data_IF_773034855099
#
_entry.id   IF_773034855099
#
_cell.length_a   1.000
_cell.length_b   1.000
_cell.length_c   1.000
_cell.angle_alpha   90.00
_cell.angle_beta   90.00
_cell.angle_gamma   90.00
#
_symmetry.space_group_name_H-M   'P 1'
#
loop_
_entity.id
_entity.type
_entity.pdbx_description
1 polymer ?
#
# COMPACT_ATOMS: atom_id res chain seq x y z
N UNK A 1 -23.75 -22.97 35.05
CA UNK A 1 -22.30 -23.46 34.91
C UNK A 1 -21.94 -23.95 33.22
N UNK A 2 -23.11 -24.46 32.60
CA UNK A 2 -23.00 -24.55 31.21
C UNK A 2 -22.98 -23.27 30.34
N UNK A 3 -23.54 -22.13 30.58
CA UNK A 3 -23.42 -20.98 29.98
C UNK A 3 -22.23 -19.92 30.37
N UNK A 4 -21.29 -20.16 30.99
CA UNK A 4 -20.19 -19.72 31.54
C UNK A 4 -19.01 -20.24 31.08
N UNK A 5 -19.56 -21.95 30.84
CA UNK A 5 -18.03 -22.36 29.82
C UNK A 5 -18.19 -22.37 28.66
N UNK A 6 -19.64 -22.58 28.14
CA UNK A 6 -19.44 -22.15 26.26
C UNK A 6 -19.42 -20.55 26.28
N UNK A 7 -19.33 -19.74 27.16
CA UNK A 7 -18.95 -18.54 26.68
C UNK A 7 -17.13 -17.91 27.08
N UNK A 8 -17.41 -18.96 27.70
CA UNK A 8 -15.37 -18.89 27.90
C UNK A 8 -14.76 -19.69 26.45
N UNK A 9 -15.27 -20.53 26.00
CA UNK A 9 -15.01 -21.77 24.80
C UNK A 9 -15.37 -19.94 23.28
N UNK A 10 -15.78 -19.80 23.34
CA UNK A 10 -17.05 -19.09 22.29
C UNK A 10 -15.99 -17.62 22.10
N UNK A 11 -15.15 -16.85 23.46
CA UNK A 11 -14.44 -15.60 23.59
C UNK A 11 -13.16 -15.83 22.85
N UNK A 12 -12.60 -17.12 23.57
CA UNK A 12 -11.31 -17.99 23.17
C UNK A 12 -11.34 -17.86 21.46
N UNK A 13 -12.53 -18.62 20.69
CA UNK A 13 -12.80 -18.98 19.13
C UNK A 13 -13.42 -17.68 18.70
N UNK A 14 -13.47 -16.80 19.03
CA UNK A 14 -13.69 -15.32 18.40
C UNK A 14 -12.48 -14.96 18.15
N UNK A 15 -11.51 -14.55 19.10
CA UNK A 15 -10.41 -14.03 19.32
C UNK A 15 -9.46 -15.07 18.25
N UNK A 16 -9.27 -16.37 18.46
CA UNK A 16 -8.48 -17.06 17.28
C UNK A 16 -8.67 -16.97 15.76
N UNK A 17 -9.93 -16.88 15.84
CA UNK A 17 -10.42 -16.37 14.96
C UNK A 17 -10.18 -15.16 13.78
N UNK A 18 -10.29 -14.15 14.48
CA UNK A 18 -9.96 -12.73 14.36
C UNK A 18 -8.31 -12.63 14.08
N UNK A 19 -7.73 -13.45 14.80
CA UNK A 19 -5.74 -13.29 14.63
C UNK A 19 -5.69 -13.97 13.52
N UNK A 20 -6.83 -14.92 12.79
CA UNK A 20 -6.19 -15.46 11.42
C UNK A 20 -6.78 -15.10 10.49
N UNK A 21 -8.10 -14.15 10.59
CA UNK A 21 -8.18 -13.19 9.46
C UNK A 21 -7.43 -12.36 9.67
N UNK A 22 -6.54 -11.49 10.64
CA UNK A 22 -5.35 -10.81 10.23
C UNK A 22 -4.58 -11.14 9.57
N UNK A 23 -3.69 -12.33 9.96
CA UNK A 23 -2.68 -13.08 9.79
C UNK A 23 -2.78 -13.62 7.78
N UNK A 24 -3.96 -13.76 7.56
CA UNK A 24 -4.48 -14.59 5.99
C UNK A 24 -4.09 -13.12 5.25
N UNK A 25 -4.93 -11.71 5.65
CA UNK A 25 -4.91 -10.74 5.16
C UNK A 25 -3.38 -10.01 4.90
N UNK A 26 -2.58 -10.35 6.20
CA UNK A 26 -1.33 -9.35 6.18
C UNK A 26 -0.68 -10.53 4.91
N UNK A 27 -0.76 -11.45 4.67
CA UNK A 27 0.34 -12.27 3.89
C UNK A 27 -0.08 -12.11 2.64
N UNK A 28 -1.37 -12.42 2.36
CA UNK A 28 -2.46 -11.51 1.24
C UNK A 28 -1.65 -10.22 0.42
N UNK A 29 -1.84 -8.59 1.43
CA UNK A 29 -1.52 -8.22 1.06
C UNK A 29 0.26 -7.80 0.99
N UNK A 30 1.31 -8.70 1.72
CA UNK A 30 2.59 -8.74 1.41
C UNK A 30 2.28 -8.94 -0.09
N UNK A 31 2.27 -10.13 -0.47
CA UNK A 31 2.72 -10.31 -1.55
C UNK A 31 1.75 -9.91 -2.60
N UNK A 32 0.70 -9.48 -2.69
CA UNK A 32 -0.32 -8.73 -3.80
C UNK A 32 0.83 -7.54 -4.25
N UNK A 33 1.18 -6.86 -3.03
CA UNK A 33 2.20 -5.22 -3.18
C UNK A 33 3.40 -5.65 -4.11
N UNK A 34 4.05 -6.31 -3.54
CA UNK A 34 5.55 -6.98 -3.89
C UNK A 34 5.27 -7.47 -5.67
N UNK A 35 4.15 -8.07 -5.84
CA UNK A 35 3.86 -8.07 -7.27
C UNK A 35 3.87 -7.11 -8.16
N UNK A 36 2.87 -6.31 -7.61
CA UNK A 36 2.37 -4.59 -7.80
C UNK A 36 3.85 -4.24 -8.04
N UNK A 37 4.30 -4.12 -7.05
CA UNK A 37 6.15 -2.69 -7.30
C UNK A 37 6.99 -3.09 -8.08
N UNK A 38 7.11 -5.10 -8.49
CA UNK A 38 7.64 -5.28 -9.37
C UNK A 38 7.29 -4.86 -10.56
N UNK A 39 5.84 -4.93 -11.16
CA UNK A 39 5.40 -4.85 -12.29
C UNK A 39 6.22 -3.20 -12.70
N UNK A 40 5.51 -2.44 -11.43
CA UNK A 40 6.11 -0.88 -11.38
C UNK A 40 7.67 -0.81 -12.08
N UNK A 41 8.36 -1.68 -11.50
CA UNK A 41 10.04 -1.14 -11.52
C UNK A 41 10.41 -1.75 -13.02
N UNK A 42 9.70 -3.27 -13.23
CA UNK A 42 10.02 -3.82 -14.81
C UNK A 42 9.64 -2.58 -15.68
N UNK A 43 8.69 -2.03 -15.82
CA UNK A 43 8.17 -1.15 -16.48
C UNK A 43 8.50 0.11 -16.50
N UNK A 44 9.37 0.63 -15.49
CA UNK A 44 10.33 1.55 -15.17
C UNK A 44 11.59 1.26 -16.27
N UNK A 45 12.46 0.46 -16.14
CA UNK A 45 13.33 0.12 -16.73
C UNK A 45 13.18 -0.08 -18.38
N UNK A 46 11.63 -0.62 -18.56
CA UNK A 46 10.87 -0.74 -20.25
C UNK A 46 11.12 0.84 -20.81
N UNK A 47 10.48 1.54 -19.32
CA UNK A 47 10.49 2.81 -20.30
C UNK A 47 11.64 3.95 -20.19
N UNK A 48 12.63 3.57 -19.32
CA UNK A 48 13.96 4.71 -19.54
C UNK A 48 14.64 3.78 -20.46
N UNK A 49 14.27 2.24 -21.51
CA UNK A 49 14.76 2.66 -22.69
C UNK A 49 14.30 2.74 -23.75
N UNK A 50 13.23 2.62 -23.71
CA UNK A 50 11.79 2.67 -24.93
C UNK A 50 11.60 3.82 -25.39
N UNK A 51 11.13 4.65 -24.47
CA UNK A 51 10.14 5.75 -24.41
C UNK A 51 11.36 7.27 -24.71
N UNK A 52 12.46 7.14 -24.64
CA UNK A 52 13.57 8.32 -24.64
C UNK A 52 14.36 7.87 -26.14
N UNK A 53 14.08 6.77 -26.52
CA UNK A 53 14.76 6.70 -27.89
C UNK A 53 13.53 6.75 -29.55
N UNK A 54 12.34 6.93 -29.07
CA UNK A 54 11.62 7.44 -29.80
C UNK A 54 11.37 8.68 -30.41
N UNK A 55 11.26 8.92 -31.59
CA UNK A 55 11.10 10.16 -32.50
C UNK A 55 10.09 11.09 -32.19
N UNK A 56 8.97 10.71 -31.68
CA UNK A 56 7.60 11.60 -31.11
C UNK A 56 7.07 10.88 -29.59
N UNK A 57 6.65 11.87 -29.06
CA UNK A 57 6.24 11.91 -27.39
C UNK A 57 5.06 10.83 -27.69
N UNK A 58 3.97 10.55 -28.73
CA UNK A 58 3.45 9.80 -29.22
C UNK A 58 3.60 8.78 -29.23
N UNK A 59 4.36 8.36 -30.11
CA UNK A 59 4.98 6.86 -30.84
C UNK A 59 5.88 6.39 -29.01
N UNK A 60 6.08 7.42 -28.34
CA UNK A 60 7.17 7.35 -27.11
C UNK A 60 5.83 6.39 -26.29
N UNK A 61 4.94 6.85 -25.72
CA UNK A 61 3.80 6.51 -25.49
C UNK A 61 3.15 5.24 -25.94
N UNK A 62 3.22 5.04 -27.06
CA UNK A 62 2.35 3.46 -27.58
C UNK A 62 3.71 2.88 -27.31
N UNK A 63 4.88 3.24 -26.77
CA UNK A 63 5.71 1.58 -26.84
C UNK A 63 5.80 1.13 -25.64
N UNK A 64 4.93 1.90 -24.54
CA UNK A 64 5.07 1.24 -23.48
C UNK A 64 3.64 0.81 -23.36
N UNK A 65 3.27 -0.04 -22.11
CA UNK A 65 2.71 -1.19 -21.65
C UNK A 65 1.57 -0.56 -21.67
N UNK A 66 -0.10 -1.01 -22.16
CA UNK A 66 -1.22 -0.21 -21.30
C UNK A 66 -1.47 -0.12 -19.78
N UNK A 67 -0.66 -1.34 -18.99
CA UNK A 67 -0.89 -1.03 -17.78
C UNK A 67 -0.04 -0.26 -17.00
N UNK A 68 1.06 0.10 -17.91
CA UNK A 68 2.22 1.22 -17.29
C UNK A 68 1.94 1.99 -16.73
N UNK A 69 2.47 2.53 -15.48
CA UNK A 69 2.18 3.21 -14.20
C UNK A 69 3.00 4.91 -15.30
N UNK A 70 4.09 4.37 -16.04
CA UNK A 70 4.51 5.61 -16.64
C UNK A 70 3.81 5.68 -17.48
N UNK A 71 3.22 4.90 -18.70
CA UNK A 71 1.87 5.15 -19.44
C UNK A 71 1.03 6.10 -19.54
N UNK A 72 0.27 5.85 -18.23
CA UNK A 72 -0.84 6.54 -17.95
C UNK A 72 -0.33 8.02 -17.09
N UNK A 73 1.20 8.39 -16.64
CA UNK A 73 1.80 9.33 -16.70
C UNK A 73 2.34 10.22 -17.90
N UNK A 74 2.63 9.46 -18.89
CA UNK A 74 3.08 10.15 -20.13
C UNK A 74 2.00 10.36 -20.63
N UNK A 75 0.69 9.72 -20.88
CA UNK A 75 -0.44 9.76 -21.51
C UNK A 75 -1.03 11.07 -20.68
N UNK A 76 -1.15 11.39 -19.35
CA UNK A 76 -1.85 12.33 -18.70
C UNK A 76 -0.95 13.59 -18.99
N UNK A 77 0.38 14.05 -18.95
CA UNK A 77 1.14 14.65 -19.30
C UNK A 77 1.29 15.77 -20.97
N UNK A 78 1.29 14.52 -21.88
CA UNK A 78 0.34 14.56 -23.17
C UNK A 78 -0.49 15.36 -23.37
N UNK A 79 -1.92 14.88 -22.80
CA UNK A 79 -3.23 15.28 -22.87
C UNK A 79 -3.28 16.78 -22.37
N UNK A 80 -2.35 16.54 -21.18
CA UNK A 80 -2.21 18.12 -20.74
C UNK A 80 -1.93 19.62 -21.67
N UNK A 81 -0.68 19.14 -22.50
CA UNK A 81 -0.60 20.40 -24.12
C UNK A 81 -1.88 20.41 -24.52
N UNK A 82 -2.13 19.77 -24.90
CA UNK A 82 -3.26 19.98 -26.02
C UNK A 82 -5.01 20.38 -25.68
N UNK A 83 -4.83 20.23 -24.03
CA UNK A 83 -5.98 20.95 -23.27
C UNK A 83 -5.98 22.38 -22.49
N UNK A 84 -4.97 23.20 -22.63
CA UNK A 84 -4.42 24.27 -22.04
C UNK A 84 -6.04 25.30 -22.72
N UNK A 85 -7.06 24.89 -23.41
CA UNK A 85 -7.90 26.05 -24.04
C UNK A 85 -9.26 26.48 -23.17
N UNK A 86 -9.22 26.62 -21.90
CA UNK A 86 -10.60 26.82 -20.75
C UNK A 86 -10.62 28.09 -20.58
N UNK A 87 -11.09 28.77 -20.86
CA UNK A 87 -11.39 30.04 -19.79
C UNK A 87 -11.12 30.54 -18.58
N UNK A 88 -11.09 28.92 -17.87
CA UNK A 88 -10.59 29.29 -16.25
C UNK A 88 -8.94 28.78 -16.22
N UNK A 89 -8.61 28.15 -17.52
CA UNK A 89 -7.32 27.85 -17.60
C UNK A 89 -6.20 28.25 -17.70
N UNK A 90 -6.63 29.51 -18.88
CA UNK A 90 -5.93 30.48 -19.25
C UNK A 90 -5.17 31.88 -18.15
N UNK A 91 -5.77 31.72 -17.33
CA UNK A 91 -5.72 32.38 -16.23
C UNK A 91 -3.75 31.42 -15.58
N UNK A 92 -3.70 30.36 -16.00
CA UNK A 92 -2.56 29.90 -15.44
C UNK A 92 -1.98 29.36 -16.59
N UNK A 93 -0.54 29.87 -16.12
CA UNK A 93 0.66 29.55 -17.05
C UNK A 93 1.10 27.66 -17.66
N UNK A 94 1.27 27.74 -18.94
CA UNK A 94 1.31 26.73 -19.62
C UNK A 94 2.19 25.93 -18.72
N UNK A 95 4.00 26.02 -18.58
CA UNK A 95 4.31 25.13 -17.53
C UNK A 95 3.51 24.61 -16.04
N UNK A 96 3.04 25.57 -15.62
CA UNK A 96 2.85 25.72 -14.25
C UNK A 96 1.61 24.13 -14.82
N UNK A 97 0.79 24.46 -15.48
CA UNK A 97 -0.51 23.66 -15.75
C UNK A 97 -0.40 22.23 -15.82
N UNK A 98 0.77 21.87 -16.82
CA UNK A 98 1.56 20.79 -17.40
C UNK A 98 2.41 20.04 -15.77
N UNK A 99 3.03 20.96 -15.30
CA UNK A 99 3.46 20.66 -13.76
C UNK A 99 2.54 19.71 -13.09
N UNK A 100 1.29 20.82 -13.03
CA UNK A 100 0.39 19.94 -12.11
C UNK A 100 -0.12 18.84 -12.81
N UNK A 101 -0.46 18.71 -13.88
CA UNK A 101 -1.10 17.63 -14.56
C UNK A 101 -0.10 16.29 -14.11
N UNK A 102 1.05 16.55 -14.65
CA UNK A 102 2.23 15.21 -13.98
C UNK A 102 1.85 14.82 -12.71
N UNK A 103 2.24 16.14 -11.65
CA UNK A 103 2.33 15.98 -10.46
C UNK A 103 0.61 14.85 -9.82
N UNK A 104 -0.38 15.32 -10.25
CA UNK A 104 -1.58 15.01 -9.90
C UNK A 104 -1.38 13.04 -10.42
N UNK A 105 -0.78 13.24 -11.95
CA UNK A 105 -1.00 12.03 -12.01
C UNK A 105 0.79 10.83 -10.94
N UNK A 106 1.49 11.30 -10.42
CA UNK A 106 2.31 10.59 -9.78
C UNK A 106 1.72 10.52 -8.23
N UNK A 107 1.06 11.27 -8.11
CA UNK A 107 0.07 11.39 -6.35
C UNK A 107 -1.02 10.09 -6.50
N UNK A 108 -1.80 10.21 -7.34
CA UNK A 108 -2.55 9.17 -8.00
C UNK A 108 -1.90 7.84 -7.90
N UNK A 109 -0.88 7.76 -8.82
CA UNK A 109 -0.12 6.76 -8.54
C UNK A 109 1.09 6.09 -6.68
N UNK A 110 0.95 7.09 -6.27
CA UNK A 110 1.32 7.60 -5.11
C UNK A 110 0.65 6.33 -4.13
N UNK A 111 -0.87 7.30 -4.01
CA UNK A 111 -2.20 6.56 -3.37
C UNK A 111 -2.34 5.48 -3.68
N UNK A 112 -2.33 4.46 -4.91
CA UNK A 112 -2.76 3.69 -5.14
C UNK A 112 -1.44 2.43 -4.49
N UNK A 113 -0.66 2.97 -4.37
CA UNK A 113 1.07 2.20 -3.84
C UNK A 113 0.59 2.00 -2.49
N UNK A 114 0.11 3.01 -1.87
CA UNK A 114 -0.38 3.18 0.06
C UNK A 114 -1.20 1.94 0.07
N UNK A 115 -2.13 1.92 -0.72
CA UNK A 115 -3.41 0.91 -0.19
C UNK A 115 -3.01 -0.17 0.61
N UNK A 116 -3.77 -0.36 1.62
CA UNK A 116 -3.43 -1.80 2.12
C UNK A 116 -2.03 -1.65 3.22
N UNK A 117 -1.21 -0.72 3.09
CA UNK A 117 -0.59 -0.39 3.94
C UNK A 117 -0.77 -0.07 5.86
N UNK A 118 -1.95 0.95 5.53
CA UNK A 118 -2.68 1.02 6.43
C UNK A 118 -2.95 -0.30 7.33
N UNK A 119 -3.82 -1.37 6.65
CA UNK A 119 -4.48 -2.50 7.42
C UNK A 119 -2.79 -3.20 7.92
N UNK A 120 -1.73 -3.18 7.65
CA UNK A 120 -0.55 -3.77 8.06
C UNK A 120 -0.12 -3.24 9.32
N UNK A 121 -0.22 -1.88 9.09
CA UNK A 121 0.37 -1.05 10.42
C UNK A 121 -0.70 -1.89 11.59
N UNK A 122 -2.00 -1.37 11.10
CA UNK A 122 -3.16 -1.58 12.06
C UNK A 122 -3.04 -3.28 12.84
N UNK A 123 -2.67 -4.18 11.82
CA UNK A 123 -2.33 -5.43 12.75
C UNK A 123 -1.51 -5.64 13.01
N UNK A 124 0.12 -5.02 12.68
CA UNK A 124 1.59 -5.12 13.27
C UNK A 124 1.10 -4.09 15.00
N UNK A 125 0.53 -3.28 14.82
CA UNK A 125 -0.04 -2.48 16.40
C UNK A 125 -1.23 -3.36 17.40
N UNK A 126 -2.22 -3.71 16.82
CA UNK A 126 -3.09 -4.35 17.36
C UNK A 126 -3.32 -5.99 17.98
N UNK A 127 -3.13 -6.80 17.05
CA UNK A 127 -2.86 -8.26 16.75
C UNK A 127 -2.17 -9.14 18.11
N UNK A 128 -1.34 -8.21 19.21
CA UNK A 128 -0.78 -8.61 20.60
C UNK A 128 -1.76 -8.37 21.40
N UNK A 129 -2.33 -6.94 21.67
CA UNK A 129 -3.44 -6.68 22.54
C UNK A 129 -4.34 -7.75 22.17
N UNK A 130 -4.63 -8.08 20.88
CA UNK A 130 -5.99 -9.52 20.69
C UNK A 130 -5.55 -10.70 21.37
N UNK A 131 -4.14 -10.97 21.40
CA UNK A 131 -3.52 -12.12 21.86
C UNK A 131 -3.79 -12.55 23.28
N UNK A 132 -3.30 -10.97 23.87
CA UNK A 132 -3.73 -10.70 24.86
C UNK A 132 -4.57 -10.58 25.82
N UNK A 133 -5.61 -9.82 25.11
CA UNK A 133 -7.08 -10.38 25.71
C UNK A 133 -7.49 -11.58 25.51
N UNK A 134 -7.26 -12.51 24.45
CA UNK A 134 -7.88 -13.93 24.51
C UNK A 134 -6.86 -14.67 25.57
N UNK A 135 -5.86 -13.93 26.00
CA UNK A 135 -4.87 -14.98 27.36
C UNK A 135 -5.33 -14.29 28.89
N UNK A 136 -6.09 -13.22 29.24
CA UNK A 136 -6.86 -12.43 30.00
C UNK A 136 -8.24 -13.47 30.40
N UNK A 137 -8.99 -13.47 29.61
CA UNK A 137 -10.26 -13.96 29.42
C UNK A 137 -9.95 -15.65 29.93
N UNK A 138 -8.44 -15.89 29.05
CA UNK A 138 -8.77 -17.36 29.32
C UNK A 138 -8.02 -18.13 30.91
N UNK A 139 -7.81 -17.34 31.75
CA UNK A 139 -7.40 -16.90 32.85
C UNK A 139 -8.42 -16.89 33.56
N UNK A 140 -9.05 -15.63 33.67
CA UNK A 140 -10.27 -15.47 34.36
C UNK A 140 -11.23 -16.88 34.25
N UNK A 141 -11.40 -17.16 33.05
CA UNK A 141 -12.57 -18.11 33.24
C UNK A 141 -12.03 -19.28 33.74
N UNK A 142 -10.47 -19.89 33.64
CA UNK A 142 -10.05 -20.72 34.40
C UNK A 142 -10.23 -20.64 35.82
N UNK A 143 -9.86 -19.10 36.29
CA UNK A 143 -9.88 -18.91 38.08
C UNK A 143 -11.31 -19.37 38.34
N UNK A 144 -12.36 -18.45 37.63
CA UNK A 144 -13.80 -18.63 38.27
C UNK A 144 -14.15 -20.37 38.24
N UNK A 145 -13.87 -20.96 37.18
CA UNK A 145 -13.88 -22.53 37.35
C UNK A 145 -13.31 -22.93 38.60
N UNK A 146 -12.30 -22.64 39.55
CA UNK A 146 -11.73 -23.25 40.11
C UNK A 146 -12.16 -22.20 41.38
N UNK A 147 -12.72 -21.38 41.38
CA UNK A 147 -13.46 -20.68 42.25
C UNK A 147 -14.76 -21.48 42.75
N UNK A 148 -15.50 -21.94 41.77
CA UNK A 148 -16.66 -22.51 42.12
C UNK A 148 -16.54 -23.90 42.17
N UNK A 149 -15.62 -24.72 42.07
CA UNK A 149 -15.39 -25.89 42.15
C UNK A 149 -14.44 -25.99 44.03
N UNK A 150 -14.15 -25.46 44.65
CA UNK A 150 -13.63 -25.28 45.49
C UNK A 150 -12.58 -25.95 45.71
N UNK A 151 -11.94 -26.66 44.84
CA UNK A 151 -10.48 -27.57 44.72
C UNK A 151 -9.34 -26.37 43.65
N UNK A 152 -8.68 -25.94 44.38
CA UNK A 152 -7.19 -25.27 44.03
C UNK A 152 -6.34 -26.53 44.16
N UNK A 153 -6.49 -27.33 43.08
CA UNK A 153 -5.32 -27.86 42.65
C UNK A 153 -4.24 -27.44 41.58
N UNK A 154 -3.00 -27.43 41.97
CA UNK A 154 -2.09 -27.32 40.55
C UNK A 154 -2.46 -27.64 38.90
N UNK A 155 -2.70 -29.23 39.05
CA UNK A 155 -3.07 -29.71 38.37
C UNK A 155 -4.60 -29.42 37.58
N UNK A 156 -5.45 -28.15 38.21
CA UNK A 156 -6.13 -27.79 37.87
C UNK A 156 -6.42 -26.25 36.78
N UNK A 157 -5.25 -26.14 37.28
CA UNK A 157 -4.89 -24.62 37.01
C UNK A 157 -3.57 -24.54 36.17
N UNK A 158 -2.99 -25.48 35.88
CA UNK A 158 -1.75 -25.73 34.90
C UNK A 158 -2.21 -25.86 33.32
N UNK A 159 -3.16 -26.88 33.05
CA UNK A 159 -3.53 -26.90 31.73
C UNK A 159 -4.53 -25.81 30.97
N UNK A 160 -5.42 -25.22 31.78
CA UNK A 160 -6.17 -23.74 31.12
C UNK A 160 -5.50 -22.92 31.11
N UNK A 161 -4.31 -22.56 32.25
CA UNK A 161 -3.62 -21.59 31.98
C UNK A 161 -2.30 -21.48 30.53
N UNK A 162 -2.21 -22.73 30.41
CA UNK A 162 -1.35 -23.03 29.71
C UNK A 162 -1.27 -22.81 28.31
N UNK A 163 -3.04 -23.37 27.86
CA UNK A 163 -3.45 -23.05 26.51
C UNK A 163 -4.07 -21.35 26.40
N UNK A 164 -4.52 -20.63 27.54
CA UNK A 164 -4.59 -19.32 27.60
C UNK A 164 -3.10 -17.96 27.12
N UNK A 165 -1.89 -18.52 27.50
CA UNK A 165 -0.52 -18.41 27.47
C UNK A 165 -0.64 -18.37 25.91
N UNK A 166 -0.96 -19.29 24.81
CA UNK A 166 -0.87 -19.43 23.54
C UNK A 166 -1.56 -19.08 22.53
N UNK A 167 -2.45 -17.84 23.31
CA UNK A 167 -3.45 -16.90 22.84
C UNK A 167 -2.19 -15.89 22.20
N UNK A 168 -1.39 -15.29 23.54
CA UNK A 168 -0.35 -14.66 23.35
C UNK A 168 0.23 -14.33 22.21
N UNK A 169 1.08 -16.13 22.46
CA UNK A 169 2.01 -16.39 21.17
C UNK A 169 1.32 -16.33 19.82
N UNK A 170 0.19 -16.53 19.38
CA UNK A 170 -0.35 -16.59 18.18
C UNK A 170 -0.63 -14.75 17.77
N UNK A 171 -0.98 -14.05 18.85
CA UNK A 171 -0.94 -12.69 18.83
C UNK A 171 0.11 -11.96 17.83
N UNK A 172 1.35 -12.26 18.80
CA UNK A 172 2.56 -12.09 18.64
C UNK A 172 2.90 -12.90 17.15
N UNK A 173 3.08 -13.70 16.55
CA UNK A 173 3.21 -14.64 15.31
C UNK A 173 2.32 -13.71 14.07
N UNK A 174 1.34 -13.31 14.71
CA UNK A 174 -0.05 -12.41 13.67
C UNK A 174 1.07 -11.09 13.79
N UNK A 175 1.24 -10.56 15.06
CA UNK A 175 1.96 -9.42 14.31
C UNK A 175 3.15 -8.78 14.04
N UNK A 176 4.39 -9.68 14.48
CA UNK A 176 5.32 -9.43 13.67
C UNK A 176 5.69 -9.54 11.83
N UNK A 177 5.23 -10.67 11.46
CA UNK A 177 5.09 -10.45 10.19
C UNK A 177 4.70 -9.06 9.35
N UNK A 178 3.35 -8.43 10.01
CA UNK A 178 2.87 -7.52 9.82
C UNK A 178 3.58 -6.35 9.58
N UNK A 179 4.17 -5.81 10.96
CA UNK A 179 5.09 -4.89 11.09
C UNK A 179 6.40 -4.71 10.23
N UNK A 180 6.46 -6.10 10.00
CA UNK A 180 8.09 -6.39 8.81
C UNK A 180 7.75 -6.10 7.59
N UNK A 181 6.36 -6.61 7.29
CA UNK A 181 5.99 -6.52 5.69
C UNK A 181 5.79 -4.99 5.48
N UNK A 182 5.03 -4.25 6.29
CA UNK A 182 5.05 -2.79 6.45
C UNK A 182 5.98 -1.82 6.20
N UNK A 183 6.81 -2.53 7.19
CA UNK A 183 7.92 -1.30 7.02
C UNK A 183 9.43 -1.71 5.71
N UNK A 184 9.53 -3.12 5.35
CA UNK A 184 10.06 -3.47 3.93
C UNK A 184 8.97 -3.16 2.72
N UNK A 185 7.85 -2.89 2.46
CA UNK A 185 6.70 -2.29 1.61
C UNK A 185 6.50 -0.98 1.42
N UNK A 186 6.88 -0.49 2.52
CA UNK A 186 6.91 1.27 2.72
C UNK A 186 8.35 1.52 2.13
N UNK A 187 9.56 1.39 2.93
CA UNK A 187 10.71 1.03 1.91
C UNK A 187 10.91 1.37 0.22
N UNK A 188 10.39 -0.06 -0.26
CA UNK A 188 10.69 -0.85 -1.48
C UNK A 188 9.70 0.58 -2.56
N UNK A 189 8.48 0.79 -1.36
CA UNK A 189 7.10 1.84 -2.33
C UNK A 189 7.92 3.31 -2.71
N UNK A 190 9.49 3.80 -1.61
CA UNK A 190 10.01 4.83 -1.73
C UNK A 190 10.85 4.63 -2.74
N UNK A 191 11.79 3.69 -2.97
CA UNK A 191 12.49 3.57 -4.01
C UNK A 191 11.99 3.40 -5.22
N UNK A 192 10.59 2.91 -5.71
CA UNK A 192 9.75 2.70 -7.06
C UNK A 192 9.29 4.37 -7.22
N UNK A 193 8.69 5.08 -6.45
CA UNK A 193 8.17 6.22 -6.56
C UNK A 193 9.69 7.33 -6.66
N UNK A 194 10.56 7.17 -6.53
CA UNK A 194 11.77 8.23 -6.76
C UNK A 194 11.95 7.74 -8.54
N UNK A 195 12.02 6.34 -8.58
CA UNK A 195 12.46 6.59 -10.28
C UNK A 195 10.81 6.99 -11.04
N UNK A 196 9.66 6.55 -10.45
CA UNK A 196 8.45 7.48 -11.29
C UNK A 196 8.41 9.60 -10.95
N UNK A 197 8.82 9.10 -10.37
CA UNK A 197 8.84 11.03 -10.02
C UNK A 197 10.18 11.71 -10.81
N UNK A 198 11.21 10.69 -11.35
CA UNK A 198 12.33 10.88 -12.00
C UNK A 198 11.86 10.74 -13.62
N UNK A 199 11.09 9.72 -14.29
CA UNK A 199 10.74 10.13 -15.32
C UNK A 199 9.25 11.01 -15.55
N UNK A 200 9.01 11.36 -14.41
CA UNK A 200 7.64 12.63 -14.44
C UNK A 200 8.38 14.18 -14.70
N UNK A 201 9.68 14.06 -13.83
CA UNK A 201 10.54 15.27 -14.19
C UNK A 201 11.24 15.61 -15.45
N UNK A 202 11.55 14.24 -16.07
CA UNK A 202 12.17 14.27 -17.53
C UNK A 202 10.98 14.67 -18.14
N UNK A 203 9.71 13.80 -18.41
CA UNK A 203 8.92 13.74 -19.16
C UNK A 203 8.41 15.33 -19.24
N UNK A 204 8.58 16.14 -18.09
CA UNK A 204 7.77 17.67 -18.07
C UNK A 204 9.33 18.10 -18.70
N UNK A 205 10.55 18.24 -18.05
CA UNK A 205 11.37 19.07 -19.29
C UNK A 205 11.01 18.67 -20.81
N UNK A 206 11.08 17.57 -21.21
CA UNK A 206 10.55 17.18 -22.53
C UNK A 206 9.48 17.82 -23.26
N UNK A 207 8.64 17.81 -22.69
CA UNK A 207 7.02 18.62 -22.45
C UNK A 207 7.51 20.21 -22.99
N UNK A 208 7.69 20.65 -22.36
CA UNK A 208 8.54 21.94 -22.28
C UNK A 208 9.30 22.57 -23.44
N UNK A 209 10.54 21.79 -23.82
CA UNK A 209 11.39 22.12 -24.67
C UNK A 209 10.87 21.66 -26.09
N UNK A 210 10.04 20.86 -26.23
CA UNK A 210 8.60 20.77 -27.33
C UNK A 210 7.86 21.97 -28.01
N UNK A 211 7.60 22.74 -26.94
CA UNK A 211 6.89 24.04 -26.79
C UNK A 211 7.54 25.18 -27.57
N UNK A 212 8.59 24.98 -26.38
CA UNK A 212 10.03 26.19 -26.92
C UNK A 212 10.15 25.91 -28.70
N UNK A 213 10.14 24.86 -28.81
CA UNK A 213 10.71 24.90 -30.87
C UNK A 213 8.71 25.07 -32.12
N UNK A 214 7.72 25.51 -31.13
CA UNK A 214 6.53 25.70 -32.09
C UNK A 214 6.72 27.42 -31.96
N UNK A 215 7.72 28.28 -31.46
CA UNK A 215 6.94 29.71 -31.57
C UNK A 215 7.93 30.38 -32.37
N UNK A 216 8.28 29.58 -33.29
CA UNK A 216 8.89 30.74 -34.68
C UNK A 216 7.69 31.19 -35.65
N UNK A 217 7.12 31.92 -35.62
CA UNK A 217 6.59 32.83 -37.21
C UNK A 217 7.53 33.31 -37.57
N UNK A 218 8.12 32.43 -39.23
CA UNK A 218 9.24 32.58 -39.65
C UNK A 218 8.37 34.31 -40.89
N UNK A 219 8.38 35.25 -40.23
CA UNK A 219 8.63 36.65 -40.61
C UNK A 219 9.75 37.47 -41.25
N UNK A 220 10.70 36.91 -41.91
CA UNK A 220 11.28 37.23 -42.40
C UNK A 220 10.67 37.00 -44.45
N UNK A 221 9.94 37.79 -44.77
CA UNK A 221 9.82 38.29 -46.05
C UNK A 221 9.39 39.61 -46.54
N UNK A 222 9.72 40.95 -46.80
CA UNK A 222 9.56 41.88 -47.59
C UNK A 222 9.45 42.85 -46.47
#
# INVERSE_FOLDING_TARGET
MEALWREGDLVAKTTLFILVLMSIGTWYIIFSKVFQQSKIKRHGTEAERNFWEADTLNSAKESLDPSSTYRYIAEKGIHSTKHHDGTLLERIDFNTWVTISIQRAIEKVQSHLGNGLAFLATVGSTAPFVGLFGTVWGIYHALTAIGISGQASIDKVAGPVGEALIMTAIGLAVAVPAVLGYNWLTRRNKAVMDNVRSFGSDLHAVLLSGDLNSNHPNRNSK
#
